data_IF_398359526439
#
_entry.id   IF_398359526439
#
_cell.length_a   1.000
_cell.length_b   1.000
_cell.length_c   1.000
_cell.angle_alpha   90.00
_cell.angle_beta   90.00
_cell.angle_gamma   90.00
#
_symmetry.space_group_name_H-M   'P 1'
#
loop_
_entity.id
_entity.type
_entity.pdbx_description
1 polymer ?
#
# COMPACT_ATOMS: atom_id res chain seq x y z
N UNK A 1 3.11 -22.39 2.93
CA UNK A 1 4.47 -23.78 2.99
C UNK A 1 4.83 -23.78 3.87
N UNK A 2 5.65 -24.53 4.33
CA UNK A 2 6.18 -24.26 5.76
C UNK A 2 7.97 -25.21 5.50
N UNK A 3 8.75 -24.11 6.21
CA UNK A 3 10.43 -24.30 5.59
C UNK A 3 11.05 -23.73 7.20
N UNK A 4 12.29 -24.09 7.11
CA UNK A 4 12.98 -23.95 7.93
C UNK A 4 14.25 -23.47 7.29
N UNK A 5 14.31 -21.93 8.18
CA UNK A 5 15.01 -21.21 7.64
C UNK A 5 16.12 -20.14 8.50
N UNK A 6 17.45 -20.04 8.63
CA UNK A 6 18.20 -19.71 9.52
C UNK A 6 17.96 -17.59 9.57
N UNK A 7 17.48 -17.13 10.40
CA UNK A 7 17.16 -15.85 10.55
C UNK A 7 17.95 -15.67 11.62
N UNK A 8 18.77 -14.15 11.78
CA UNK A 8 19.22 -13.71 12.73
C UNK A 8 18.38 -13.24 13.73
N UNK A 9 18.85 -13.73 15.18
CA UNK A 9 17.47 -14.15 16.23
C UNK A 9 17.54 -11.86 16.69
N UNK A 10 18.45 -11.21 16.29
CA UNK A 10 18.07 -9.90 16.59
C UNK A 10 17.02 -9.22 15.63
N UNK A 11 17.26 -9.78 14.69
CA UNK A 11 16.54 -9.23 13.57
C UNK A 11 14.66 -9.49 13.51
N UNK A 12 14.60 -10.73 13.94
CA UNK A 12 13.62 -11.38 14.45
C UNK A 12 12.86 -10.65 15.37
N UNK A 13 13.49 -10.04 16.89
CA UNK A 13 13.07 -9.63 17.76
C UNK A 13 12.54 -8.41 17.10
N UNK A 14 13.41 -7.43 16.43
CA UNK A 14 13.10 -6.17 15.27
C UNK A 14 12.02 -6.30 15.11
N UNK A 15 11.46 -7.25 13.98
CA UNK A 15 10.69 -7.60 13.23
C UNK A 15 9.24 -7.45 14.15
N UNK A 16 9.11 -8.57 15.10
CA UNK A 16 8.46 -8.68 16.06
C UNK A 16 7.68 -7.38 16.74
N UNK A 17 8.86 -6.76 16.94
CA UNK A 17 8.70 -5.43 17.76
C UNK A 17 8.02 -4.35 17.43
N UNK A 18 8.94 -3.88 16.06
CA UNK A 18 7.93 -3.69 14.67
C UNK A 18 6.14 -3.69 14.55
N UNK A 19 6.13 -5.11 13.80
CA UNK A 19 4.53 -5.39 13.73
C UNK A 19 3.86 -5.94 14.66
N UNK A 20 4.24 -5.74 15.99
CA UNK A 20 3.28 -6.18 17.13
C UNK A 20 2.75 -7.33 16.96
N UNK A 21 3.29 -8.09 16.38
CA UNK A 21 3.22 -9.19 16.38
C UNK A 21 3.23 -10.54 17.69
N UNK A 22 2.96 -11.27 17.85
CA UNK A 22 3.32 -12.27 19.41
C UNK A 22 3.88 -13.63 18.43
N UNK A 23 3.99 -13.83 17.11
CA UNK A 23 4.24 -14.83 16.84
C UNK A 23 5.38 -14.78 15.91
N UNK A 24 6.36 -15.30 15.63
CA UNK A 24 7.48 -14.98 15.00
C UNK A 24 7.21 -15.53 13.25
N UNK A 25 6.30 -16.05 13.36
CA UNK A 25 5.66 -16.79 11.74
C UNK A 25 4.93 -15.57 11.07
N UNK A 26 4.00 -15.07 12.25
CA UNK A 26 2.96 -13.51 11.65
C UNK A 26 3.96 -12.61 11.41
N UNK A 27 4.62 -12.40 12.31
CA UNK A 27 5.92 -11.15 11.77
C UNK A 27 6.40 -11.15 11.01
N UNK A 28 6.80 -12.77 10.44
CA UNK A 28 7.11 -12.83 8.80
C UNK A 28 6.30 -12.72 8.02
N UNK A 29 5.41 -13.28 8.06
CA UNK A 29 4.51 -13.37 6.68
C UNK A 29 3.93 -11.31 6.63
N UNK A 30 3.80 -10.51 7.79
CA UNK A 30 3.39 -9.33 7.63
C UNK A 30 4.46 -8.43 6.70
N UNK A 31 5.92 -8.85 7.61
CA UNK A 31 6.86 -8.26 6.73
C UNK A 31 7.02 -8.42 5.57
N UNK A 32 6.74 -9.82 4.70
CA UNK A 32 6.79 -10.03 3.23
C UNK A 32 5.83 -9.48 2.85
N UNK A 33 4.50 -9.46 3.43
CA UNK A 33 3.21 -8.55 2.53
C UNK A 33 3.82 -7.14 2.35
N UNK A 34 4.04 -6.30 3.51
CA UNK A 34 4.85 -5.09 3.28
C UNK A 34 5.87 -4.71 2.28
N UNK A 35 7.11 -5.58 2.37
CA UNK A 35 7.90 -5.75 1.15
C UNK A 35 7.05 -5.55 -0.55
N UNK A 36 6.02 -6.64 -0.60
CA UNK A 36 5.55 -6.96 -2.07
C UNK A 36 4.88 -5.72 -1.96
N UNK A 37 4.11 -5.06 -1.09
CA UNK A 37 3.47 -3.81 -1.49
C UNK A 37 4.05 -2.52 -1.71
N UNK A 38 5.70 -2.98 -0.73
CA UNK A 38 6.42 -1.52 -1.11
C UNK A 38 6.88 -1.42 -2.62
N UNK A 39 7.04 -2.40 -3.04
CA UNK A 39 8.14 -3.26 -4.21
C UNK A 39 6.52 -2.62 -5.82
N UNK A 40 5.66 -3.16 -5.15
CA UNK A 40 4.40 -2.38 -6.38
C UNK A 40 3.69 -0.72 -6.44
N UNK A 41 4.51 -0.77 -4.88
CA UNK A 41 4.14 0.97 -4.86
C UNK A 41 5.34 1.70 -5.58
N UNK A 42 6.39 1.66 -5.46
CA UNK A 42 7.69 1.80 -6.38
C UNK A 42 7.30 1.37 -7.76
N UNK A 43 7.06 0.28 -8.35
CA UNK A 43 7.09 0.00 -9.44
C UNK A 43 5.95 1.17 -10.40
N UNK A 44 4.56 1.25 -9.58
CA UNK A 44 3.75 2.33 -9.83
C UNK A 44 4.33 3.69 -10.27
N UNK A 45 5.15 4.11 -8.75
CA UNK A 45 5.46 5.19 -9.17
C UNK A 45 6.54 5.32 -10.22
N UNK A 46 7.61 4.37 -10.99
CA UNK A 46 8.39 4.58 -11.56
C UNK A 46 7.61 4.50 -13.32
N UNK A 47 6.02 4.36 -13.14
CA UNK A 47 5.18 4.78 -14.17
C UNK A 47 5.26 5.83 -14.30
N UNK A 48 4.99 7.04 -13.30
CA UNK A 48 4.69 8.41 -13.12
C UNK A 48 5.56 8.97 -14.30
N UNK A 49 5.03 9.52 -15.04
CA UNK A 49 5.73 10.46 -16.18
C UNK A 49 5.92 9.73 -17.34
N UNK A 50 5.53 8.54 -17.40
CA UNK A 50 6.08 7.31 -18.83
C UNK A 50 4.12 7.23 -19.47
N UNK A 51 3.76 7.24 -18.43
CA UNK A 51 2.10 6.68 -18.99
C UNK A 51 1.30 8.17 -19.10
N UNK A 52 0.92 8.56 -19.90
CA UNK A 52 -0.01 10.17 -20.71
C UNK A 52 -1.64 9.17 -20.27
N UNK A 53 -2.19 9.91 -19.17
CA UNK A 53 -3.40 9.78 -18.38
C UNK A 53 -4.39 10.59 -19.23
N UNK A 54 -5.31 10.30 -19.80
CA UNK A 54 -6.31 11.43 -20.44
C UNK A 54 -7.68 11.37 -19.67
N UNK A 55 -7.16 11.95 -18.43
CA UNK A 55 -8.63 11.85 -17.96
C UNK A 55 -8.75 13.64 -16.92
N UNK A 56 -10.35 14.14 -17.95
CA UNK A 56 -11.09 15.57 -17.34
C UNK A 56 -11.09 15.23 -16.11
N UNK A 57 -10.37 15.95 -15.31
CA UNK A 57 -10.85 16.08 -13.83
C UNK A 57 -11.53 17.10 -13.68
N UNK A 58 -11.35 18.38 -14.56
CA UNK A 58 -12.00 19.38 -14.64
C UNK A 58 -13.93 19.17 -14.85
N UNK A 59 -13.96 18.53 -15.93
CA UNK A 59 -15.07 18.43 -16.31
C UNK A 59 -16.29 17.03 -14.42
N UNK A 60 -15.42 16.34 -13.81
CA UNK A 60 -15.68 15.29 -13.15
C UNK A 60 -15.92 16.18 -11.47
N UNK A 61 -15.04 17.13 -11.79
CA UNK A 61 -14.88 17.75 -10.13
C UNK A 61 -16.59 19.01 -10.88
N UNK A 62 -16.46 19.49 -11.93
CA UNK A 62 -18.22 20.29 -12.22
C UNK A 62 -19.46 19.60 -12.03
N UNK A 63 -19.26 18.54 -12.25
CA UNK A 63 -20.57 17.16 -12.42
C UNK A 63 -20.49 16.76 -10.30
N UNK A 64 -19.47 16.85 -9.91
CA UNK A 64 -19.66 17.13 -8.50
C UNK A 64 -20.22 17.83 -7.65
N UNK A 65 -19.52 18.68 -8.09
CA UNK A 65 -20.52 20.58 -7.76
C UNK A 65 -22.06 20.60 -8.06
N UNK A 66 -22.39 20.46 -9.32
CA UNK A 66 -23.27 20.36 -9.57
C UNK A 66 -25.00 19.07 -9.03
N UNK A 67 -24.14 18.28 -8.51
CA UNK A 67 -25.02 17.31 -7.62
C UNK A 67 -24.74 17.71 -5.99
N UNK A 68 -23.51 18.43 -5.62
CA UNK A 68 -23.83 18.52 -4.32
C UNK A 68 -24.39 20.13 -4.48
N UNK A 69 -24.49 20.79 -5.45
CA UNK A 69 -25.33 21.97 -4.96
C UNK A 69 -27.16 22.01 -4.64
N UNK A 70 -27.24 21.64 -3.27
CA UNK A 70 -28.48 21.59 -2.55
C UNK A 70 -29.84 22.13 -4.08
N UNK A 71 -30.75 21.21 -4.21
CA UNK A 71 -31.99 21.35 -4.25
C UNK A 71 -32.41 23.08 -3.63
N UNK A 72 -32.20 23.73 -4.28
CA UNK A 72 -33.16 24.75 -3.00
C UNK A 72 -33.82 25.40 -4.16
N UNK A 73 -35.14 24.72 -4.16
CA UNK A 73 -36.31 24.96 -4.41
C UNK A 73 -37.51 23.91 -4.28
#
# INVERSE_FOLDING_TARGET
MRATLNIPDDLMREVQQLSGEKSKTSAIVTAMEAFVRQKKTEDLLALKGKIQIDYDWEAEEEKELREQSPQRG
#
